data_IF_027308056456
#
_entry.id   IF_027308056456
#
_cell.length_a   1.000
_cell.length_b   1.000
_cell.length_c   1.000
_cell.angle_alpha   90.00
_cell.angle_beta   90.00
_cell.angle_gamma   90.00
#
_symmetry.space_group_name_H-M   'P 1'
#
loop_
_entity.id
_entity.type
_entity.pdbx_description
1 polymer ?
#
# COMPACT_ATOMS: atom_id res chain seq x y z
N UNK A 1 10.20 -1.67 28.14
CA UNK A 1 10.59 -0.41 27.00
C UNK A 1 11.83 -0.15 26.93
N UNK A 2 12.13 0.11 25.91
CA UNK A 2 13.46 0.88 25.65
C UNK A 2 13.95 2.06 26.37
N UNK A 3 12.49 2.73 26.20
CA UNK A 3 12.50 4.45 26.71
C UNK A 3 12.97 4.15 28.24
N UNK A 4 12.54 3.39 28.80
CA UNK A 4 11.70 3.29 30.61
C UNK A 4 13.45 3.09 31.40
N UNK A 5 14.15 2.09 30.98
CA UNK A 5 15.34 1.63 30.75
C UNK A 5 16.27 2.26 30.72
N UNK A 6 16.29 2.91 29.46
CA UNK A 6 17.36 3.95 28.95
C UNK A 6 18.45 4.28 29.67
N UNK A 7 18.19 5.14 31.34
CA UNK A 7 19.56 5.21 32.44
C UNK A 7 19.57 4.98 32.93
N UNK A 8 19.47 3.37 33.18
CA UNK A 8 19.91 2.32 33.43
C UNK A 8 21.19 1.75 32.40
N UNK A 9 20.69 1.68 31.40
CA UNK A 9 21.96 1.35 30.38
C UNK A 9 23.21 2.83 30.10
N UNK A 10 22.37 3.42 30.20
CA UNK A 10 23.15 4.90 30.13
C UNK A 10 23.12 5.92 31.34
N UNK A 11 24.01 5.62 32.46
CA UNK A 11 23.93 6.55 33.31
C UNK A 11 24.42 7.90 33.39
N UNK A 12 25.72 7.96 32.47
CA UNK A 12 26.18 9.64 32.18
C UNK A 12 25.00 10.15 31.22
N UNK A 13 23.87 9.63 30.72
CA UNK A 13 23.33 10.45 29.51
C UNK A 13 22.35 11.51 30.45
N UNK A 14 22.07 12.68 29.49
CA UNK A 14 21.71 13.83 30.12
C UNK A 14 20.51 13.78 29.38
N UNK A 15 19.15 13.55 30.78
CA UNK A 15 17.96 13.75 30.80
C UNK A 15 17.32 15.12 30.12
N UNK A 16 16.78 15.42 29.63
CA UNK A 16 16.05 16.61 28.78
C UNK A 16 14.75 16.36 28.12
N UNK A 17 13.53 16.87 29.05
CA UNK A 17 12.23 16.73 29.04
C UNK A 17 11.52 18.28 28.48
N UNK A 18 10.58 18.26 27.21
CA UNK A 18 10.75 19.07 26.98
C UNK A 18 8.90 19.07 26.86
N UNK A 19 8.52 20.10 27.74
CA UNK A 19 6.92 20.79 28.74
C UNK A 19 6.43 21.39 27.51
N UNK A 20 7.04 22.41 26.09
CA UNK A 20 6.15 23.37 25.44
C UNK A 20 5.66 22.43 24.30
N UNK A 21 4.27 22.58 24.31
CA UNK A 21 3.99 22.44 22.86
C UNK A 21 3.51 23.75 22.07
N UNK A 22 3.70 23.56 20.81
CA UNK A 22 3.24 24.52 19.80
C UNK A 22 2.08 24.35 18.94
N UNK A 23 1.34 22.68 19.36
CA UNK A 23 0.93 22.66 17.75
C UNK A 23 -1.12 22.61 19.01
N UNK A 24 -0.90 22.78 20.10
CA UNK A 24 -2.52 22.27 20.43
C UNK A 24 -2.54 23.22 21.48
N UNK A 25 -3.95 24.08 21.64
CA UNK A 25 -4.55 24.84 22.78
C UNK A 25 -4.53 24.18 24.24
N UNK A 26 -4.45 25.10 25.15
CA UNK A 26 -4.31 24.75 26.44
C UNK A 26 -5.26 23.33 26.89
N UNK A 27 -6.72 23.75 26.33
CA UNK A 27 -7.66 22.64 27.25
C UNK A 27 -7.56 21.69 26.46
N UNK A 28 -6.55 21.05 25.34
CA UNK A 28 -6.59 20.20 24.70
C UNK A 28 -5.71 19.18 25.06
N UNK A 29 -4.72 20.22 25.48
CA UNK A 29 -3.37 19.52 26.35
C UNK A 29 -3.80 18.76 27.92
N UNK A 30 -4.68 19.80 28.49
CA UNK A 30 -5.39 19.37 29.50
C UNK A 30 -5.71 18.27 29.84
N UNK A 31 -6.89 17.85 28.93
CA UNK A 31 -7.58 17.02 28.22
C UNK A 31 -6.88 15.66 28.51
N UNK A 32 -6.04 15.95 27.07
CA UNK A 32 -5.33 14.43 26.72
C UNK A 32 -4.30 14.29 28.02
N UNK A 33 -3.70 15.04 29.07
CA UNK A 33 -2.87 15.03 30.29
C UNK A 33 -3.93 14.13 31.22
N UNK A 34 -4.96 14.63 31.74
CA UNK A 34 -6.37 13.67 32.32
C UNK A 34 -6.15 12.29 32.15
N UNK A 35 -6.61 12.11 30.73
CA UNK A 35 -6.89 10.56 30.04
C UNK A 35 -5.66 9.91 30.30
N UNK A 36 -4.36 10.65 30.15
CA UNK A 36 -3.19 9.58 29.93
C UNK A 36 -3.08 9.18 31.77
N UNK A 37 -3.03 10.16 32.48
CA UNK A 37 -2.81 9.49 33.96
C UNK A 37 -3.88 8.58 34.33
N UNK A 38 -4.81 8.03 34.26
CA UNK A 38 -5.48 6.92 34.18
C UNK A 38 -4.27 5.70 34.08
N UNK A 39 -3.55 5.72 32.92
CA UNK A 39 -2.40 4.86 32.86
C UNK A 39 -1.02 4.53 33.90
N UNK A 40 -1.24 5.32 35.15
CA UNK A 40 -0.33 5.26 36.42
C UNK A 40 -0.44 3.40 36.87
N UNK A 41 0.80 3.17 37.59
CA UNK A 41 1.73 3.55 36.98
C UNK A 41 2.71 3.42 36.52
N UNK A 42 2.08 2.47 35.18
CA UNK A 42 2.89 1.88 33.98
C UNK A 42 4.13 3.30 33.71
N UNK A 43 3.68 4.54 33.33
CA UNK A 43 4.22 5.55 32.71
C UNK A 43 5.30 5.94 33.04
N UNK A 44 5.70 6.01 31.86
CA UNK A 44 7.00 6.93 31.98
C UNK A 44 7.35 8.36 33.27
N UNK A 45 6.49 9.38 33.51
CA UNK A 45 6.31 10.51 34.19
C UNK A 45 6.30 10.22 35.54
N UNK A 46 5.39 8.93 36.20
CA UNK A 46 5.28 7.81 36.81
C UNK A 46 6.53 7.23 37.28
N UNK A 47 6.88 5.96 36.92
CA UNK A 47 8.26 5.72 36.77
C UNK A 47 9.68 6.21 37.21
N UNK A 48 9.64 7.46 36.05
CA UNK A 48 11.20 8.18 36.38
C UNK A 48 10.78 9.44 37.32
N UNK A 49 9.59 9.29 38.16
CA UNK A 49 9.53 11.13 38.36
C UNK A 49 10.13 12.27 37.62
N UNK A 50 8.92 11.93 36.53
CA UNK A 50 9.15 13.19 35.30
C UNK A 50 8.37 14.48 35.48
N UNK A 51 8.09 15.67 35.67
CA UNK A 51 6.95 16.18 35.00
C UNK A 51 6.72 16.04 33.27
N UNK A 52 5.70 15.51 32.88
CA UNK A 52 5.24 15.47 30.99
C UNK A 52 3.98 16.37 30.97
N UNK A 53 3.76 17.26 32.29
CA UNK A 53 2.25 18.05 31.62
C UNK A 53 2.69 19.08 30.71
N UNK A 54 2.52 19.16 29.56
CA UNK A 54 2.48 20.25 28.55
C UNK A 54 1.65 21.40 28.45
N UNK A 55 2.85 22.68 28.55
CA UNK A 55 2.25 23.95 28.69
C UNK A 55 2.10 24.60 26.86
N UNK A 56 0.87 25.23 26.52
CA UNK A 56 0.25 25.61 25.54
C UNK A 56 1.21 26.78 25.07
N UNK A 57 1.91 27.12 23.95
CA UNK A 57 2.52 28.27 23.28
C UNK A 57 1.19 29.17 22.66
N UNK A 58 0.24 28.31 21.87
CA UNK A 58 -0.91 28.92 21.64
C UNK A 58 -1.54 29.44 22.21
N UNK A 59 -1.70 30.83 22.47
CA UNK A 59 -2.73 31.58 23.07
C UNK A 59 -4.42 31.63 22.64
N UNK A 60 -4.76 31.44 21.55
CA UNK A 60 -6.21 31.41 21.59
C UNK A 60 -7.09 29.75 22.10
N UNK A 61 -8.03 30.17 22.66
CA UNK A 61 -9.01 29.34 23.73
C UNK A 61 -9.27 28.40 22.56
N UNK A 62 -9.01 26.77 23.06
CA UNK A 62 -9.59 25.75 22.17
C UNK A 62 -10.77 25.51 22.84
N UNK A 63 -11.58 24.62 22.04
CA UNK A 63 -13.30 23.89 22.56
C UNK A 63 -12.60 22.20 22.24
N UNK A 64 -13.29 21.62 23.42
CA UNK A 64 -13.36 20.28 23.32
C UNK A 64 -14.86 19.68 23.71
N UNK A 65 -15.75 19.22 22.60
CA UNK A 65 -16.60 19.31 22.63
C UNK A 65 -17.21 17.39 22.41
N UNK A 66 -18.50 17.23 23.22
CA UNK A 66 -18.68 15.53 23.30
C UNK A 66 -19.69 15.60 22.63
N UNK A 67 -20.24 14.80 21.36
CA UNK A 67 -21.39 15.04 20.68
C UNK A 67 -21.51 13.23 21.19
N UNK A 68 -23.10 13.00 21.41
CA UNK A 68 -23.45 12.03 21.53
C UNK A 68 -24.67 11.44 20.61
N UNK A 69 -24.41 10.41 20.24
CA UNK A 69 -25.18 9.74 18.76
C UNK A 69 -25.76 8.57 19.24
N UNK A 70 -27.32 8.11 18.74
CA UNK A 70 -27.37 7.03 19.16
C UNK A 70 -26.85 6.20 18.17
N UNK A 71 -26.65 5.85 16.52
CA UNK A 71 -26.35 5.39 15.67
C UNK A 71 -24.82 5.77 15.39
N UNK A 72 -23.90 5.06 14.73
CA UNK A 72 -22.61 5.46 13.89
C UNK A 72 -23.22 6.16 12.70
N UNK A 73 -24.42 5.86 11.78
CA UNK A 73 -24.85 6.56 10.62
C UNK A 73 -25.46 7.87 10.89
N UNK A 74 -25.71 7.85 12.19
CA UNK A 74 -26.23 9.85 12.63
C UNK A 74 -25.04 10.33 13.00
N UNK A 75 -23.62 9.50 13.98
CA UNK A 75 -22.65 10.51 13.93
C UNK A 75 -22.02 11.18 12.68
N UNK A 76 -21.81 9.85 11.86
CA UNK A 76 -21.51 10.03 10.23
C UNK A 76 -21.90 11.38 9.77
N UNK A 77 -23.16 11.16 9.57
CA UNK A 77 -24.19 12.07 8.73
C UNK A 77 -23.81 13.76 9.87
N UNK A 78 -24.04 13.54 11.06
CA UNK A 78 -23.99 14.72 11.86
C UNK A 78 -22.99 15.10 11.73
N UNK A 79 -21.50 14.81 11.67
CA UNK A 79 -19.95 14.86 11.18
C UNK A 79 -20.17 15.89 10.03
N UNK A 80 -20.51 14.99 8.91
CA UNK A 80 -20.59 15.44 7.39
C UNK A 80 -21.50 16.97 7.26
N UNK A 81 -22.61 16.95 7.82
CA UNK A 81 -23.49 18.20 7.87
C UNK A 81 -22.18 19.74 8.72
N UNK A 82 -21.98 19.06 9.87
CA UNK A 82 -21.42 19.29 10.99
C UNK A 82 -20.03 20.46 10.19
N UNK A 83 -19.10 19.64 9.02
CA UNK A 83 -18.01 20.17 8.59
C UNK A 83 -18.26 21.08 7.72
N UNK A 84 -19.51 20.41 6.93
CA UNK A 84 -20.10 21.18 5.80
C UNK A 84 -20.39 22.78 6.33
N UNK A 85 -21.19 22.91 7.16
CA UNK A 85 -21.81 24.67 7.71
C UNK A 85 -20.38 25.20 8.32
N UNK A 86 -19.40 24.36 8.95
CA UNK A 86 -18.24 24.96 8.97
C UNK A 86 -17.19 25.61 7.89
N UNK A 87 -17.39 24.67 6.77
CA UNK A 87 -16.54 25.42 5.50
C UNK A 87 -17.75 26.73 4.99
N UNK A 88 -18.39 27.05 4.69
CA UNK A 88 -19.84 27.71 4.24
C UNK A 88 -19.74 28.73 5.12
N UNK A 89 -19.65 28.60 6.28
CA UNK A 89 -19.33 29.97 7.14
C UNK A 89 -18.29 30.26 6.76
N UNK A 90 -17.11 29.93 5.77
CA UNK A 90 -15.77 30.68 5.44
C UNK A 90 -14.95 30.62 6.65
N UNK A 91 -15.16 30.21 7.59
CA UNK A 91 -14.31 30.27 8.66
C UNK A 91 -13.30 28.91 8.25
N UNK A 92 -13.03 27.57 7.24
CA UNK A 92 -12.33 26.46 7.68
C UNK A 92 -12.35 26.42 5.84
N UNK A 93 -10.97 25.36 5.75
CA UNK A 93 -11.62 24.71 4.63
C UNK A 93 -11.55 23.14 4.72
N UNK A 94 -11.63 22.40 3.72
CA UNK A 94 -11.92 20.93 4.41
C UNK A 94 -10.83 20.02 4.63
N UNK A 95 -9.37 21.10 4.53
CA UNK A 95 -8.37 20.46 4.50
C UNK A 95 -8.23 20.63 6.21
N UNK A 96 -9.18 21.28 6.83
CA UNK A 96 -8.69 21.59 8.06
C UNK A 96 -8.99 20.79 8.94
N UNK A 97 -10.26 19.91 8.74
CA UNK A 97 -10.79 18.78 9.29
C UNK A 97 -9.75 17.33 9.28
N UNK A 98 -9.66 16.66 9.95
CA UNK A 98 -9.25 15.07 10.38
C UNK A 98 -10.43 14.39 11.12
N UNK A 99 -10.76 13.26 10.48
CA UNK A 99 -11.38 12.14 10.97
C UNK A 99 -11.19 11.06 12.15
N UNK A 100 -10.95 11.04 12.81
CA UNK A 100 -9.50 9.71 13.35
C UNK A 100 -10.82 8.36 14.13
N UNK A 101 -10.64 7.36 13.26
CA UNK A 101 -11.74 6.19 13.77
C UNK A 101 -10.61 5.16 14.60
N UNK A 102 -11.10 4.16 15.17
CA UNK A 102 -10.16 3.50 16.13
C UNK A 102 -9.82 1.76 15.09
N UNK A 103 -10.70 1.48 13.73
CA UNK A 103 -10.12 0.83 12.75
C UNK A 103 -11.10 1.32 11.27
N UNK A 104 -9.59 1.11 10.10
CA UNK A 104 -10.32 1.26 8.99
C UNK A 104 -12.10 1.01 8.44
N UNK A 105 -12.53 -0.28 8.93
CA UNK A 105 -13.77 -0.49 9.02
C UNK A 105 -14.79 0.23 9.60
N UNK A 106 -14.23 0.78 10.67
CA UNK A 106 -15.35 2.20 11.09
C UNK A 106 -15.41 3.26 9.99
N UNK A 107 -14.40 3.49 9.32
CA UNK A 107 -14.58 4.44 8.69
C UNK A 107 -15.36 4.58 7.27
N UNK A 108 -16.02 3.25 6.80
CA UNK A 108 -17.34 3.31 5.74
C UNK A 108 -18.79 4.54 5.99
N UNK A 109 -19.01 4.66 7.28
CA UNK A 109 -20.21 4.79 7.09
C UNK A 109 -19.82 6.55 7.21
N UNK A 110 -18.32 7.46 7.53
CA UNK A 110 -17.72 8.63 7.12
C UNK A 110 -17.70 9.36 6.25
N UNK A 111 -16.62 7.90 5.23
CA UNK A 111 -16.79 7.88 3.58
C UNK A 111 -17.96 8.10 2.89
N UNK A 112 -19.08 7.49 3.37
CA UNK A 112 -20.51 7.60 2.82
C UNK A 112 -21.51 8.64 2.52
N UNK A 113 -21.10 9.32 4.18
CA UNK A 113 -21.94 10.80 4.31
C UNK A 113 -20.84 11.76 4.16
N UNK A 114 -19.75 11.33 4.26
CA UNK A 114 -18.66 12.62 3.21
C UNK A 114 -19.38 12.97 1.71
N UNK A 115 -19.01 11.96 1.11
CA UNK A 115 -20.03 11.65 -0.69
C UNK A 115 -21.38 12.20 -0.62
N UNK A 116 -22.28 12.04 0.18
CA UNK A 116 -23.75 12.13 -0.05
C UNK A 116 -23.73 13.29 -0.04
N UNK A 117 -22.39 13.74 0.94
CA UNK A 117 -22.72 15.53 1.45
C UNK A 117 -21.49 16.32 -0.06
N UNK A 118 -21.22 16.03 -0.40
CA UNK A 118 -20.51 16.47 -1.48
C UNK A 118 -18.99 17.07 -1.28
N UNK A 119 -18.38 16.45 -0.10
CA UNK A 119 -17.35 16.66 0.92
C UNK A 119 -16.26 15.99 0.29
N UNK A 120 -15.35 16.49 -0.50
CA UNK A 120 -13.91 16.14 -0.88
C UNK A 120 -12.85 15.32 0.36
N UNK A 121 -12.87 14.41 0.48
CA UNK A 121 -12.23 13.38 1.12
C UNK A 121 -10.81 12.70 0.98
N UNK A 122 -9.70 12.61 1.98
CA UNK A 122 -8.67 11.50 1.56
C UNK A 122 -8.56 10.36 2.68
N UNK A 123 -8.45 9.53 2.35
CA UNK A 123 -8.69 8.15 3.24
C UNK A 123 -7.17 7.25 3.38
N UNK A 124 -6.13 7.62 4.25
CA UNK A 124 -5.28 6.86 4.68
C UNK A 124 -5.10 5.73 5.08
N UNK A 125 -5.30 4.85 4.27
CA UNK A 125 -5.53 3.50 5.13
C UNK A 125 -5.57 2.24 4.21
N UNK A 126 -5.60 2.51 2.94
CA UNK A 126 -5.64 1.48 1.82
C UNK A 126 -4.43 0.57 1.77
N UNK A 127 -4.22 -0.40 1.86
CA UNK A 127 -3.39 -1.65 1.57
C UNK A 127 -3.83 -2.61 0.03
N UNK A 128 -4.84 -1.18 -0.72
CA UNK A 128 -5.59 -1.54 -1.89
C UNK A 128 -4.25 -1.40 -3.32
N UNK A 129 -3.18 -0.76 -2.84
CA UNK A 129 -2.43 -0.26 -3.94
C UNK A 129 -1.93 -1.51 -4.47
N UNK A 130 -0.90 -2.13 -3.20
CA UNK A 130 -0.53 -3.55 -3.95
C UNK A 130 -0.95 -4.52 -4.09
N UNK A 131 -2.70 -4.46 -3.88
CA UNK A 131 -3.55 -5.52 -3.96
C UNK A 131 -4.29 -5.42 -5.30
N UNK A 132 -4.40 -4.48 -5.95
CA UNK A 132 -4.52 -4.16 -7.13
C UNK A 132 -4.09 -4.78 -8.54
N UNK A 133 -4.88 -5.76 -8.91
CA UNK A 133 -4.39 -6.31 -10.32
C UNK A 133 -3.60 -6.04 -10.66
N UNK A 134 -3.50 -4.57 -11.35
CA UNK A 134 -2.14 -4.11 -12.27
C UNK A 134 -0.77 -3.76 -11.88
N UNK A 135 -1.01 -3.38 -10.31
CA UNK A 135 0.06 -3.08 -9.60
C UNK A 135 0.84 -4.50 -8.78
N UNK A 136 -0.03 -5.57 -8.89
CA UNK A 136 0.52 -6.61 -8.45
C UNK A 136 1.29 -7.44 -10.02
N UNK A 137 0.44 -7.25 -11.23
CA UNK A 137 1.20 -7.57 -12.51
C UNK A 137 2.45 -7.27 -12.47
N UNK A 138 2.30 -5.60 -12.64
CA UNK A 138 3.74 -5.19 -12.64
C UNK A 138 4.95 -5.00 -11.71
N UNK A 139 4.60 -5.63 -10.47
CA UNK A 139 5.41 -6.53 -9.74
C UNK A 139 6.15 -7.82 -9.86
N UNK A 140 5.13 -8.27 -10.19
CA UNK A 140 5.98 -9.59 -10.69
C UNK A 140 6.38 -9.74 -11.83
N UNK A 141 6.32 -8.68 -12.87
CA UNK A 141 6.98 -9.17 -14.01
C UNK A 141 8.04 -8.25 -12.95
N UNK A 142 8.52 -7.80 -12.37
CA UNK A 142 9.95 -6.96 -12.06
C UNK A 142 10.29 -7.70 -11.43
N UNK A 143 10.01 -8.84 -10.55
CA UNK A 143 10.81 -10.13 -9.74
C UNK A 143 11.10 -10.71 -10.58
N UNK A 144 10.06 -10.91 -11.73
CA UNK A 144 10.53 -12.36 -12.69
C UNK A 144 11.50 -11.80 -13.05
N UNK A 145 11.77 -10.51 -13.52
CA UNK A 145 13.51 -9.91 -14.00
C UNK A 145 14.07 -10.14 -13.20
N UNK A 146 14.21 -9.83 -11.95
CA UNK A 146 15.34 -9.71 -11.09
C UNK A 146 15.06 -10.69 -10.17
N UNK A 147 14.53 -11.69 -10.20
CA UNK A 147 14.69 -13.54 -9.70
C UNK A 147 14.19 -13.93 -10.34
N UNK A 148 15.17 -15.05 -11.22
CA UNK A 148 14.28 -16.35 -12.07
C UNK A 148 13.58 -17.35 -10.71
N UNK A 149 14.23 -17.04 -9.87
CA UNK A 149 13.81 -18.28 -9.12
C UNK A 149 12.22 -18.04 -8.28
N UNK A 150 11.99 -17.15 -8.39
CA UNK A 150 10.71 -16.72 -7.95
C UNK A 150 9.52 -17.57 -8.66
N UNK A 151 9.38 -17.91 -8.27
CA UNK A 151 8.35 -19.31 -9.33
C UNK A 151 7.10 -18.46 -8.83
N UNK A 152 6.54 -18.01 -7.83
CA UNK A 152 4.87 -17.46 -8.01
C UNK A 152 4.81 -15.94 -8.55
N UNK A 153 5.65 -15.43 -8.52
CA UNK A 153 5.45 -14.08 -9.69
C UNK A 153 5.54 -14.31 -10.88
N UNK A 154 6.46 -15.57 -11.18
CA UNK A 154 6.55 -16.22 -12.88
C UNK A 154 5.20 -17.08 -13.10
N UNK A 155 4.63 -17.65 -11.96
CA UNK A 155 3.28 -17.87 -12.31
C UNK A 155 2.54 -16.92 -12.26
N UNK A 156 2.74 -15.92 -11.73
CA UNK A 156 1.41 -14.64 -12.14
C UNK A 156 2.01 -13.86 -13.53
N UNK A 157 2.74 -13.84 -13.63
CA UNK A 157 2.96 -13.26 -14.80
C UNK A 157 2.74 -13.88 -16.23
N UNK A 158 2.33 -15.50 -16.08
CA UNK A 158 2.97 -16.37 -16.80
C UNK A 158 1.05 -16.39 -17.41
N UNK A 159 0.43 -16.63 -16.47
CA UNK A 159 -1.35 -16.42 -16.70
C UNK A 159 -1.94 -14.92 -17.21
N UNK A 160 -1.10 -14.23 -16.90
CA UNK A 160 -1.32 -12.54 -17.08
C UNK A 160 -2.21 -12.65 -18.49
N UNK A 161 -2.78 -11.52 -18.91
CA UNK A 161 -3.29 -11.09 -20.26
C UNK A 161 -2.17 -10.62 -21.11
N UNK A 162 -1.29 -10.39 -20.51
CA UNK A 162 0.14 -10.20 -21.83
C UNK A 162 0.19 -11.80 -22.17
N UNK A 163 0.22 -12.83 -21.55
CA UNK A 163 1.08 -14.36 -21.86
C UNK A 163 -0.20 -15.50 -22.23
N UNK A 164 -0.97 -15.50 -21.44
CA UNK A 164 -2.28 -16.41 -21.33
C UNK A 164 -2.11 -17.96 -21.34
N UNK A 165 -0.77 -18.21 -20.86
CA UNK A 165 -0.65 -19.59 -20.73
C UNK A 165 -2.19 -20.02 -19.49
N UNK A 166 -2.30 -21.56 -19.80
CA UNK A 166 -3.15 -22.70 -19.51
C UNK A 166 -3.20 -22.71 -18.08
N UNK A 167 -3.78 -22.54 -16.82
CA UNK A 167 -3.99 -22.81 -15.69
C UNK A 167 -3.34 -24.28 -15.62
N UNK A 168 -3.72 -25.28 -16.57
CA UNK A 168 -3.98 -26.50 -16.86
C UNK A 168 -2.47 -26.57 -16.43
N UNK A 169 -1.55 -26.10 -17.93
CA UNK A 169 -0.28 -26.13 -18.89
C UNK A 169 0.85 -25.84 -17.20
N UNK A 170 0.28 -24.61 -16.55
CA UNK A 170 1.24 -24.06 -15.28
C UNK A 170 0.63 -25.00 -14.50
N UNK A 171 -0.04 -25.27 -14.28
CA UNK A 171 -0.13 -26.05 -12.66
C UNK A 171 0.73 -27.23 -13.15
N UNK A 172 1.07 -28.18 -14.36
CA UNK A 172 1.82 -29.53 -14.77
C UNK A 172 3.20 -29.11 -14.42
N UNK A 173 3.67 -27.54 -14.70
CA UNK A 173 5.11 -27.63 -14.66
C UNK A 173 5.36 -27.05 -13.14
N UNK A 174 4.40 -26.31 -12.61
CA UNK A 174 4.33 -26.42 -11.56
C UNK A 174 4.65 -27.00 -10.07
N UNK A 175 3.85 -28.03 -10.21
CA UNK A 175 3.92 -29.45 -9.40
C UNK A 175 5.17 -30.38 -10.03
N UNK A 176 5.90 -29.98 -10.95
CA UNK A 176 6.77 -30.49 -11.30
C UNK A 176 8.17 -29.89 -10.92
N UNK A 177 8.02 -28.55 -10.96
CA UNK A 177 8.99 -27.73 -10.35
C UNK A 177 9.03 -27.93 -8.87
N UNK A 178 8.08 -28.08 -7.87
CA UNK A 178 8.19 -28.31 -6.41
C UNK A 178 8.26 -29.72 -6.22
N UNK A 179 7.82 -31.07 -6.88
CA UNK A 179 8.53 -32.21 -6.90
C UNK A 179 9.72 -32.49 -6.71
N UNK A 180 10.79 -32.02 -7.55
CA UNK A 180 11.86 -31.71 -8.26
C UNK A 180 12.82 -30.68 -7.49
N UNK A 181 12.27 -29.73 -6.49
CA UNK A 181 12.73 -28.60 -5.96
C UNK A 181 13.33 -27.89 -7.14
N UNK A 182 12.73 -27.54 -7.61
CA UNK A 182 13.69 -26.56 -8.93
C UNK A 182 12.29 -25.49 -9.04
N UNK A 183 12.78 -24.31 -9.78
CA UNK A 183 12.17 -23.36 -10.00
C UNK A 183 11.23 -23.54 -11.42
N UNK A 184 10.38 -22.58 -11.53
CA UNK A 184 9.28 -23.05 -12.77
C UNK A 184 10.18 -21.98 -14.03
N UNK A 185 10.67 -20.96 -13.76
CA UNK A 185 11.77 -20.88 -14.47
C UNK A 185 12.55 -22.01 -15.55
N UNK A 186 13.59 -22.73 -14.09
CA UNK A 186 14.19 -23.95 -14.80
C UNK A 186 13.44 -25.43 -15.27
N UNK A 187 12.65 -24.99 -15.01
CA UNK A 187 11.27 -26.06 -15.85
C UNK A 187 10.81 -25.56 -17.63
N UNK A 188 10.69 -24.38 -17.25
CA UNK A 188 10.38 -23.36 -18.81
C UNK A 188 11.84 -24.07 -19.52
N UNK A 189 12.81 -23.33 -18.87
CA UNK A 189 13.70 -23.25 -19.96
C UNK A 189 14.17 -24.67 -20.55
N UNK A 190 13.93 -25.75 -19.77
CA UNK A 190 14.00 -27.06 -20.35
C UNK A 190 13.06 -27.93 -20.15
N UNK A 191 12.11 -27.43 -20.92
CA UNK A 191 10.68 -28.68 -21.34
C UNK A 191 10.88 -29.68 -22.46
N UNK A 192 11.59 -28.92 -23.52
CA UNK A 192 12.49 -30.26 -24.52
C UNK A 192 13.40 -31.16 -23.71
N UNK A 193 13.60 -30.96 -22.50
CA UNK A 193 14.68 -32.12 -21.89
C UNK A 193 13.81 -33.00 -20.85
N UNK A 194 12.36 -32.66 -20.87
CA UNK A 194 11.49 -33.63 -19.44
C UNK A 194 10.43 -34.04 -20.22
N UNK A 195 10.46 -35.45 -20.78
CA UNK A 195 9.77 -36.04 -21.72
C UNK A 195 8.33 -36.19 -21.73
N UNK A 196 8.22 -36.67 -19.80
CA UNK A 196 6.61 -36.38 -19.22
C UNK A 196 6.21 -35.40 -19.18
N UNK A 197 6.99 -33.97 -19.07
CA UNK A 197 5.90 -32.82 -19.15
C UNK A 197 5.74 -32.20 -20.45
N UNK A 198 6.61 -32.54 -21.49
CA UNK A 198 6.27 -32.34 -23.08
C UNK A 198 5.81 -32.53 -23.63
N UNK A 199 5.52 -34.06 -23.02
CA UNK A 199 4.01 -34.67 -23.63
C UNK A 199 2.79 -34.27 -22.90
N UNK A 200 2.52 -33.59 -22.12
CA UNK A 200 1.60 -32.94 -21.28
C UNK A 200 0.98 -31.81 -21.62
N UNK A 201 1.94 -31.41 -21.54
CA UNK A 201 2.09 -29.60 -22.42
C UNK A 201 0.99 -28.97 -23.80
N UNK A 202 0.31 -28.83 -23.77
CA UNK A 202 -0.37 -28.18 -24.99
C UNK A 202 0.64 -27.84 -25.65
N UNK A 203 0.56 -28.00 -27.23
CA UNK A 203 1.33 -27.39 -28.18
C UNK A 203 1.77 -25.73 -28.30
N UNK A 204 0.08 -25.62 -27.97
CA UNK A 204 -0.50 -23.73 -27.88
C UNK A 204 0.65 -23.45 -26.53
N UNK A 205 0.57 -24.20 -25.52
CA UNK A 205 1.27 -23.91 -23.81
C UNK A 205 2.72 -23.80 -24.30
N UNK A 206 3.45 -24.63 -25.02
CA UNK A 206 4.98 -24.98 -25.37
C UNK A 206 5.45 -23.45 -26.04
N UNK A 207 4.58 -22.93 -27.35
CA UNK A 207 4.55 -21.79 -27.43
C UNK A 207 4.98 -20.57 -27.10
N UNK A 208 4.01 -20.42 -25.90
CA UNK A 208 3.57 -19.30 -25.13
C UNK A 208 4.92 -19.83 -23.79
N UNK A 209 5.34 -21.04 -23.69
CA UNK A 209 6.49 -20.54 -22.49
C UNK A 209 8.04 -20.18 -23.19
N UNK A 210 7.59 -20.82 -24.43
CA UNK A 210 9.22 -20.36 -25.37
C UNK A 210 9.04 -18.64 -25.44
N UNK A 211 7.91 -18.27 -25.46
CA UNK A 211 7.35 -16.26 -25.44
C UNK A 211 7.92 -15.97 -24.41
N UNK A 212 7.49 -16.30 -23.41
CA UNK A 212 7.81 -16.15 -21.94
C UNK A 212 9.03 -15.95 -21.89
N UNK A 213 9.92 -17.25 -21.41
CA UNK A 213 11.49 -17.56 -21.40
C UNK A 213 12.47 -16.11 -22.41
N UNK A 214 12.03 -16.13 -23.64
CA UNK A 214 12.60 -15.35 -24.46
C UNK A 214 12.15 -13.61 -23.87
N UNK A 215 11.11 -13.49 -24.09
CA UNK A 215 10.70 -12.00 -23.52
C UNK A 215 11.65 -11.29 -22.02
N UNK A 216 11.50 -13.10 -21.42
CA UNK A 216 12.13 -12.44 -19.68
C UNK A 216 13.67 -12.22 -19.70
N UNK A 217 13.90 -12.82 -20.67
CA UNK A 217 15.61 -12.78 -20.83
C UNK A 217 15.79 -11.14 -21.56
N UNK A 218 15.11 -11.11 -22.53
CA UNK A 218 15.31 -9.86 -23.06
C UNK A 218 15.28 -8.10 -22.32
N UNK A 219 14.08 -8.64 -21.23
CA UNK A 219 13.83 -7.73 -19.87
C UNK A 219 15.06 -7.92 -19.30
N UNK A 220 15.70 -8.87 -18.99
CA UNK A 220 16.62 -9.02 -18.11
C UNK A 220 18.04 -8.64 -18.08
N UNK A 221 18.52 -8.77 -19.44
CA UNK A 221 19.49 -7.85 -20.44
C UNK A 221 19.12 -6.12 -20.67
N UNK A 222 17.88 -6.10 -20.39
CA UNK A 222 17.36 -4.82 -20.72
C UNK A 222 17.87 -4.00 -19.54
N UNK A 223 17.54 -4.65 -18.29
CA UNK A 223 17.35 -4.11 -17.03
C UNK A 223 19.04 -3.63 -16.53
N UNK A 224 20.40 -4.53 -17.18
CA UNK A 224 21.15 -4.00 -17.14
C UNK A 224 21.92 -2.75 -17.51
N UNK A 225 21.14 -2.41 -18.58
CA UNK A 225 21.73 -1.14 -19.16
C UNK A 225 20.65 0.13 -19.23
N UNK A 226 19.72 -0.43 -18.38
CA UNK A 226 18.20 1.07 -18.41
C UNK A 226 18.18 0.77 -17.27
N UNK A 227 17.26 1.94 -16.70
CA UNK A 227 16.62 2.10 -15.46
C UNK A 227 15.51 1.41 -14.97
N UNK A 228 14.88 1.02 -14.10
CA UNK A 228 13.63 0.44 -13.55
C UNK A 228 12.33 0.78 -14.07
N UNK A 229 12.52 2.02 -14.44
CA UNK A 229 11.11 2.80 -14.60
C UNK A 229 11.24 2.41 -16.75
N UNK A 230 12.09 2.63 -17.04
CA UNK A 230 12.67 2.13 -18.47
C UNK A 230 12.30 0.85 -19.10
N UNK A 231 12.47 0.00 -18.44
CA UNK A 231 12.31 -1.60 -18.77
C UNK A 231 10.72 -1.58 -18.38
N UNK A 232 10.29 -1.25 -17.15
CA UNK A 232 8.70 -1.31 -16.63
C UNK A 232 7.75 -0.28 -18.34
N UNK A 233 8.67 0.99 -18.60
CA UNK A 233 7.84 1.18 -19.76
C UNK A 233 7.56 0.58 -21.38
N UNK A 234 8.85 -0.34 -21.40
CA UNK A 234 9.44 -0.90 -22.28
C UNK A 234 8.24 -2.26 -22.70
N UNK A 235 8.16 -3.19 -21.33
CA UNK A 235 6.60 -4.06 -21.34
C UNK A 235 5.66 -3.56 -21.18
N UNK A 236 5.31 -2.58 -20.41
CA UNK A 236 3.73 -1.92 -20.79
C UNK A 236 3.35 -1.80 -22.23
N UNK A 237 4.52 -1.06 -23.19
CA UNK A 237 3.83 -0.93 -24.05
C UNK A 237 4.20 -2.10 -25.31
N UNK A 238 5.22 -3.19 -25.42
CA UNK A 238 5.19 -4.15 -25.65
C UNK A 238 3.67 -4.65 -25.39
N UNK A 239 3.32 -4.91 -24.39
CA UNK A 239 2.38 -6.13 -23.76
C UNK A 239 1.11 -5.45 -24.09
N UNK A 240 0.74 -4.06 -24.59
CA UNK A 240 -0.27 -3.75 -24.95
C UNK A 240 -0.75 -3.98 -26.83
N UNK A 241 0.62 -4.16 -27.83
CA UNK A 241 0.37 -4.46 -28.40
C UNK A 241 0.23 -5.95 -28.93
N UNK A 242 0.31 -6.46 -28.06
CA UNK A 242 0.33 -8.07 -28.16
C UNK A 242 -1.16 -8.73 -27.26
N UNK A 243 -2.03 -7.63 -26.91
CA UNK A 243 -3.17 -7.95 -26.42
C UNK A 243 -4.20 -7.78 -27.97
N UNK A 244 -5.04 -8.62 -27.94
CA UNK A 244 -5.81 -8.80 -28.58
C UNK A 244 -7.23 -7.28 -28.15
N UNK A 245 -7.62 -6.24 -29.16
CA UNK A 245 -8.91 -5.56 -28.78
C UNK A 245 -9.60 -5.71 -28.30
N UNK A 246 -10.17 -7.03 -26.91
CA UNK A 246 -11.04 -6.76 -26.28
C UNK A 246 -10.38 -7.73 -25.38
N UNK A 247 -9.34 -8.00 -25.05
CA UNK A 247 -8.46 -8.02 -23.62
C UNK A 247 -8.02 -6.71 -23.13
N UNK A 248 -9.07 -6.59 -22.24
CA UNK A 248 -8.18 -5.94 -21.39
C UNK A 248 -7.29 -5.78 -20.42
N UNK A 249 -6.03 -5.53 -20.99
CA UNK A 249 -4.39 -5.38 -19.77
C UNK A 249 -5.42 -4.61 -18.53
N UNK A 250 -5.23 -5.27 -17.63
CA UNK A 250 -5.79 -4.34 -16.34
C UNK A 250 -5.54 -2.99 -16.15
N UNK A 251 -4.11 -2.78 -17.24
CA UNK A 251 -3.57 -1.25 -16.85
C UNK A 251 -4.66 -0.10 -17.87
N UNK A 252 -5.65 0.26 -16.89
CA UNK A 252 -6.97 1.04 -17.63
C UNK A 252 -6.07 2.00 -18.37
N UNK A 253 -6.29 2.31 -19.41
CA UNK A 253 -6.30 3.89 -20.58
C UNK A 253 -5.92 5.34 -20.03
N UNK A 254 -6.17 5.29 -18.31
CA UNK A 254 -5.94 6.57 -18.01
C UNK A 254 -4.60 6.87 -17.11
N UNK A 255 -3.98 5.41 -17.21
CA UNK A 255 -2.82 5.89 -16.29
C UNK A 255 -1.62 5.88 -16.98
N UNK A 256 -1.96 5.80 -18.68
CA UNK A 256 -0.13 5.67 -19.25
C UNK A 256 -0.37 7.52 -19.82
N UNK A 257 -0.79 8.31 -19.42
CA UNK A 257 -1.11 9.44 -19.98
C UNK A 257 0.01 9.97 -18.49
N UNK A 258 -0.09 9.58 -17.47
CA UNK A 258 0.85 10.02 -16.35
C UNK A 258 1.91 9.58 -16.29
N UNK A 259 2.04 8.37 -17.26
CA UNK A 259 3.93 8.15 -16.95
C UNK A 259 4.24 8.17 -18.33
N UNK A 260 3.90 8.95 -19.06
CA UNK A 260 4.38 10.36 -20.09
C UNK A 260 5.01 11.13 -19.38
N UNK A 261 4.50 12.02 -18.59
CA UNK A 261 4.84 13.15 -18.26
C UNK A 261 6.17 13.04 -17.04
N UNK A 262 6.33 12.08 -16.37
CA UNK A 262 7.34 12.03 -15.38
C UNK A 262 9.02 11.45 -15.44
N UNK A 263 9.10 10.89 -17.01
CA UNK A 263 9.93 10.09 -17.82
C UNK A 263 10.11 10.73 -18.50
N UNK A 264 10.96 11.84 -19.05
CA UNK A 264 11.50 12.51 -19.42
C UNK A 264 12.82 13.00 -19.50
N UNK A 265 14.13 11.93 -20.47
CA UNK A 265 15.45 12.78 -20.01
C UNK A 265 15.72 13.71 -19.08
#
# INVERSE_FOLDING_TARGET
SNVLGFMDIYPEANKIVLTENYRSRQIILDTAYRLINYNNPDRLEFQNNISKRLTSQVKEEGIVKYLFFDTLSSEAEGLAKLIKERVENRGYSYRDFAILVRANRSADPFLRSLNMADIPWFFSGNEGLYLREEVRFLISFLRSVANFDDSVSFYHLSISPTYQLSVRDLTLCMNYASRRNRSLFYVFSHLSGIPQLEEEVSPQGKTIIDRVIRDLGEYADLSIKRSTGEVLYEFITKSMKCTNPGASIPIGHQYINSFKGEFRP
#
